data_IF_410955384014
#
_entry.id   IF_410955384014
#
_cell.length_a   1.000
_cell.length_b   1.000
_cell.length_c   1.000
_cell.angle_alpha   90.00
_cell.angle_beta   90.00
_cell.angle_gamma   90.00
#
_symmetry.space_group_name_H-M   'P 1'
#
loop_
_entity.id
_entity.type
_entity.pdbx_description
1 polymer ?
#
# COMPACT_ATOMS: atom_id res chain seq x y z
N UNK A 1 14.05 7.04 8.30
CA UNK A 1 13.55 5.62 7.36
C UNK A 1 14.15 5.69 6.13
N UNK A 2 14.04 4.52 5.15
CA UNK A 2 14.02 3.99 3.94
C UNK A 2 12.70 4.75 2.88
N UNK A 3 12.67 4.51 1.85
CA UNK A 3 11.53 4.81 1.30
C UNK A 3 10.74 3.21 1.46
N UNK A 4 11.44 2.02 1.17
CA UNK A 4 10.87 0.83 1.03
C UNK A 4 10.50 0.68 2.64
N UNK A 5 11.29 1.18 3.51
CA UNK A 5 11.02 0.54 5.15
C UNK A 5 9.79 1.45 5.18
N UNK A 6 9.58 2.56 4.54
CA UNK A 6 8.69 3.53 5.02
C UNK A 6 7.40 2.69 4.60
N UNK A 7 7.36 2.13 2.90
CA UNK A 7 6.26 1.68 2.47
C UNK A 7 5.81 0.43 3.50
N UNK A 8 6.52 -0.67 3.42
CA UNK A 8 6.09 -1.46 4.69
C UNK A 8 5.78 -1.04 5.92
N UNK A 9 5.85 -0.06 6.62
CA UNK A 9 5.11 0.44 7.53
C UNK A 9 4.03 0.83 7.18
N UNK A 10 3.61 1.66 6.23
CA UNK A 10 2.42 2.10 5.58
C UNK A 10 1.57 0.81 5.28
N UNK A 11 2.32 -0.60 4.88
CA UNK A 11 0.89 -1.40 4.66
C UNK A 11 0.74 -2.26 5.70
N UNK A 12 1.82 -2.69 6.69
CA UNK A 12 1.45 -2.77 8.40
C UNK A 12 -0.25 -2.61 8.82
N UNK A 13 -0.06 -0.90 9.05
CA UNK A 13 -0.84 0.08 9.61
C UNK A 13 -2.26 -0.31 8.42
N UNK A 14 -1.73 -0.58 7.09
CA UNK A 14 -3.52 -0.87 6.41
C UNK A 14 -3.95 -1.81 6.51
N UNK A 15 -3.32 -3.08 6.84
CA UNK A 15 -3.53 -4.78 7.31
C UNK A 15 -4.26 -4.46 8.44
N UNK A 16 -3.88 -3.65 9.53
CA UNK A 16 -4.50 -3.44 10.66
C UNK A 16 -5.81 -2.91 10.39
N UNK A 17 -5.99 -1.99 9.67
CA UNK A 17 -7.36 -1.25 9.38
C UNK A 17 -7.88 -2.11 8.35
N UNK A 18 -7.82 -3.05 7.38
CA UNK A 18 -8.00 -3.78 6.43
C UNK A 18 -8.53 -5.27 7.38
N UNK A 19 -7.97 -5.54 7.96
CA UNK A 19 -8.00 -6.77 8.80
C UNK A 19 -8.00 -7.33 10.18
N UNK A 20 -9.07 -6.39 10.78
CA UNK A 20 -8.39 -5.87 11.70
C UNK A 20 -8.70 -7.54 12.55
N UNK A 21 -9.09 -8.19 12.72
CA UNK A 21 -9.51 -9.82 13.06
C UNK A 21 -8.32 -10.77 12.99
N UNK A 22 -7.20 -10.25 11.80
CA UNK A 22 -5.96 -10.65 11.25
C UNK A 22 -5.89 -11.05 10.27
N UNK A 23 -4.65 -10.65 9.17
CA UNK A 23 -4.48 -11.17 8.31
C UNK A 23 -4.88 -12.66 7.53
N UNK A 24 -5.68 -13.41 6.89
CA UNK A 24 -5.68 -14.60 6.19
C UNK A 24 -3.73 -14.73 5.92
N UNK A 25 -3.37 -16.04 5.89
CA UNK A 25 -2.27 -16.16 5.41
C UNK A 25 -1.63 -16.40 3.83
N UNK A 26 -2.70 -16.54 3.22
CA UNK A 26 -2.65 -16.60 1.64
C UNK A 26 -2.42 -14.55 1.21
N UNK A 27 -3.28 -14.14 1.77
CA UNK A 27 -3.10 -12.73 2.00
C UNK A 27 -1.85 -12.02 1.91
N UNK A 28 -1.18 -12.63 3.51
CA UNK A 28 -0.23 -11.80 3.43
C UNK A 28 1.08 -12.58 3.16
N UNK A 29 0.94 -13.56 2.49
CA UNK A 29 1.94 -14.41 1.44
C UNK A 29 1.98 -13.76 0.33
N UNK A 30 0.87 -12.96 -0.05
CA UNK A 30 0.64 -11.85 -1.59
C UNK A 30 1.23 -10.85 -0.95
N UNK A 31 0.92 -10.31 -0.20
CA UNK A 31 1.66 -8.68 0.55
C UNK A 31 3.01 -8.92 0.19
N UNK A 32 3.43 -9.84 1.06
CA UNK A 32 5.22 -9.92 0.82
C UNK A 32 5.51 -10.29 0.06
N UNK A 33 5.08 -11.30 -1.28
CA UNK A 33 5.56 -11.10 -2.68
C UNK A 33 5.40 -10.01 -3.31
N UNK A 34 4.55 -8.93 -3.59
CA UNK A 34 4.18 -7.44 -3.79
C UNK A 34 5.60 -7.14 -3.53
N UNK A 35 5.78 -7.13 -1.98
CA UNK A 35 6.44 -5.79 -1.61
C UNK A 35 8.04 -6.13 -1.49
N UNK A 36 8.25 -7.66 -1.78
CA UNK A 36 9.38 -7.81 -2.68
C UNK A 36 10.32 -7.37 -4.08
N UNK A 37 8.61 -8.03 -4.69
CA UNK A 37 8.95 -7.16 -5.98
C UNK A 37 8.98 -5.84 -5.92
N UNK A 38 8.44 -4.70 -5.69
CA UNK A 38 8.49 -3.57 -5.68
C UNK A 38 9.73 -3.04 -5.20
N UNK A 39 10.01 -3.65 -4.29
CA UNK A 39 11.78 -3.55 -3.90
C UNK A 39 12.57 -3.69 -5.09
N UNK A 40 12.41 -4.80 -5.44
CA UNK A 40 13.99 -5.43 -6.56
C UNK A 40 13.39 -4.45 -7.70
N UNK A 41 12.13 -3.92 -8.13
CA UNK A 41 11.64 -3.08 -9.45
C UNK A 41 12.15 -1.82 -8.86
N UNK A 42 12.14 -1.30 -7.73
CA UNK A 42 12.79 -0.06 -6.84
C UNK A 42 11.32 1.19 -7.54
N UNK A 43 9.97 0.39 -7.48
CA UNK A 43 8.68 1.00 -7.31
C UNK A 43 8.37 1.51 -6.39
N UNK A 44 9.15 1.72 -4.67
CA UNK A 44 8.59 2.12 -3.65
C UNK A 44 7.95 3.71 -3.85
N UNK A 45 8.78 4.69 -4.76
CA UNK A 45 8.49 5.78 -4.99
C UNK A 45 7.18 6.39 -5.92
N UNK A 46 6.58 5.16 -6.42
CA UNK A 46 5.53 5.55 -7.27
C UNK A 46 4.23 5.23 -6.34
N UNK A 47 4.47 3.99 -5.32
CA UNK A 47 3.63 3.92 -4.72
C UNK A 47 3.34 5.01 -3.18
N UNK A 48 4.63 5.47 -2.93
CA UNK A 48 4.42 6.77 -1.86
C UNK A 48 4.38 7.62 -2.37
N UNK A 49 4.07 8.16 -3.80
CA UNK A 49 3.77 9.27 -4.20
C UNK A 49 2.30 8.87 -4.45
N UNK A 50 1.50 8.13 -4.81
CA UNK A 50 0.03 7.72 -4.92
C UNK A 50 -0.19 8.21 -3.85
N UNK A 51 0.30 7.09 -2.68
CA UNK A 51 -0.48 7.39 -1.65
C UNK A 51 -0.49 8.75 -0.82
N UNK A 52 0.35 9.42 -1.09
CA UNK A 52 0.29 11.04 -0.53
C UNK A 52 -0.79 12.03 -1.32
N UNK A 53 -0.85 11.85 -2.86
CA UNK A 53 -1.68 12.23 -3.33
C UNK A 53 -3.28 11.98 -2.75
N UNK A 54 -3.46 10.59 -2.63
CA UNK A 54 -4.54 9.83 -2.03
C UNK A 54 -4.98 10.95 -0.82
N UNK A 55 -4.05 10.48 0.19
CA UNK A 55 -3.75 11.15 1.63
C UNK A 55 -4.25 12.94 1.75
N UNK A 56 -3.93 13.54 0.65
CA UNK A 56 -4.36 14.71 0.52
C UNK A 56 -5.81 15.53 0.05
N UNK A 57 -5.82 14.24 -1.04
CA UNK A 57 -7.01 14.40 -1.57
C UNK A 57 -7.70 14.26 -0.27
N UNK A 58 -8.18 12.93 0.70
CA UNK A 58 -8.76 12.63 1.83
C UNK A 58 -8.60 13.67 2.47
N UNK A 59 -7.96 14.76 3.07
CA UNK A 59 -7.87 15.77 3.64
C UNK A 59 -8.71 16.58 3.29
N UNK A 60 -8.25 17.10 2.01
CA UNK A 60 -9.24 18.31 1.67
C UNK A 60 -10.52 17.38 1.18
N UNK A 61 -11.16 16.50 1.68
CA UNK A 61 -12.28 16.16 1.27
C UNK A 61 -12.71 16.23 -0.72
N UNK A 62 -11.67 16.02 -0.92
CA UNK A 62 -11.46 15.79 -2.46
C UNK A 62 -11.85 14.34 -2.85
N UNK A 63 -12.73 14.29 -3.70
CA UNK A 63 -13.22 12.83 -3.81
C UNK A 63 -11.95 11.53 -4.78
N UNK A 64 -11.42 10.78 -4.05
CA UNK A 64 -10.07 9.82 -5.01
C UNK A 64 -10.84 8.49 -5.05
N UNK A 65 -10.89 8.03 -5.75
CA UNK A 65 -11.37 6.47 -6.45
C UNK A 65 -10.22 5.36 -7.27
N UNK A 66 -10.55 4.00 -6.65
CA UNK A 66 -9.55 3.27 -7.45
C UNK A 66 -9.71 2.95 -8.90
N UNK A 67 -8.48 3.05 -9.44
CA UNK A 67 -8.37 2.86 -11.09
C UNK A 67 -7.56 1.58 -11.46
N UNK A 68 -8.16 0.89 -12.41
CA UNK A 68 -6.93 0.08 -13.34
C UNK A 68 -6.69 -1.13 -12.50
N UNK A 69 -5.20 -1.78 -12.95
CA UNK A 69 -4.93 -3.00 -12.13
C UNK A 69 -4.38 -2.72 -10.64
N UNK A 70 -4.05 -1.73 -10.34
CA UNK A 70 -3.97 -0.71 -8.98
C UNK A 70 -4.79 -1.27 -8.03
N UNK A 71 -6.01 -1.31 -8.43
CA UNK A 71 -7.21 -1.41 -7.57
C UNK A 71 -7.09 -3.31 -7.22
N UNK A 72 -6.52 -4.43 -7.72
CA UNK A 72 -6.24 -5.32 -7.63
C UNK A 72 -5.15 -6.22 -6.84
N UNK A 73 -4.13 -5.04 -6.23
CA UNK A 73 -3.40 -5.39 -5.16
C UNK A 73 -3.66 -5.01 -4.20
N UNK A 74 -3.27 -5.81 -2.98
CA UNK A 74 -4.19 -6.32 -1.89
C UNK A 74 -2.43 -5.80 -0.77
#
# INVERSE_FOLDING_TARGET
YTPNSYLRMLVEQGKERRFPEGVPEDINQTIENELRLIEDLKYHYYFLTIHDIVMFAKQQGILYQGRGSAANSV
#
